data_IF_924383130856
#
_entry.id   IF_924383130856
#
_cell.length_a   1.000
_cell.length_b   1.000
_cell.length_c   1.000
_cell.angle_alpha   90.00
_cell.angle_beta   90.00
_cell.angle_gamma   90.00
#
_symmetry.space_group_name_H-M   'P 1'
#
loop_
_entity.id
_entity.type
_entity.pdbx_description
1 polymer ?
#
# COMPACT_ATOMS: atom_id res chain seq x y z
N UNK A 1 -26.55 10.10 32.41
CA UNK A 1 -24.83 10.79 32.41
C UNK A 1 -24.74 10.63 30.38
N UNK A 2 -24.46 11.49 30.09
CA UNK A 2 -24.31 11.49 28.50
C UNK A 2 -23.05 10.49 28.12
N UNK A 3 -23.09 9.54 27.11
CA UNK A 3 -22.01 8.54 26.28
C UNK A 3 -20.87 9.33 26.44
N UNK A 4 -19.75 9.26 26.54
CA UNK A 4 -18.87 9.65 26.70
C UNK A 4 -18.14 9.84 25.29
N UNK A 5 -17.85 10.48 24.55
CA UNK A 5 -17.19 10.23 23.26
C UNK A 5 -16.09 9.78 23.28
N UNK A 6 -15.38 8.40 22.28
CA UNK A 6 -14.23 7.95 22.50
C UNK A 6 -13.19 8.82 21.82
N UNK A 7 -12.72 9.48 22.64
CA UNK A 7 -11.14 10.55 21.91
C UNK A 7 -10.62 9.69 21.15
N UNK A 8 -10.59 10.12 19.18
CA UNK A 8 -9.74 9.29 18.56
C UNK A 8 -8.17 10.31 18.47
N UNK A 9 -7.64 9.53 19.60
CA UNK A 9 -6.42 9.54 19.28
C UNK A 9 -6.14 9.74 20.51
N UNK A 10 -4.14 9.42 20.77
CA UNK A 10 -2.98 9.14 21.89
C UNK A 10 -3.00 10.24 23.09
N UNK A 11 -3.41 10.73 24.14
CA UNK A 11 -3.60 12.04 25.19
C UNK A 11 -2.28 12.52 24.98
N UNK A 12 -0.87 11.90 24.78
CA UNK A 12 0.31 12.08 24.37
C UNK A 12 0.61 12.17 22.90
N UNK A 13 1.36 13.90 22.60
CA UNK A 13 1.75 13.67 21.08
C UNK A 13 3.11 13.36 20.99
N UNK A 14 3.75 12.73 20.19
CA UNK A 14 4.65 12.28 19.47
C UNK A 14 5.72 13.34 19.59
N UNK A 15 7.02 13.75 20.51
CA UNK A 15 8.05 14.70 19.96
C UNK A 15 8.84 13.81 18.80
N UNK A 16 9.45 12.68 19.16
CA UNK A 16 10.21 11.63 18.24
C UNK A 16 9.34 10.52 17.69
N UNK A 17 10.07 9.23 16.65
CA UNK A 17 8.92 8.72 16.76
C UNK A 17 9.35 7.53 17.66
N UNK A 18 8.50 6.79 18.26
CA UNK A 18 8.63 5.94 19.56
C UNK A 18 8.86 7.04 20.62
N UNK A 19 9.15 8.03 20.90
CA UNK A 19 9.67 9.11 22.20
C UNK A 19 7.92 10.14 22.33
N UNK A 20 7.25 9.68 23.43
CA UNK A 20 5.91 10.79 24.11
C UNK A 20 6.46 12.22 24.06
N UNK A 21 6.32 13.01 23.87
CA UNK A 21 6.20 14.44 24.64
C UNK A 21 6.04 14.43 25.97
N UNK A 22 5.15 13.97 26.59
CA UNK A 22 5.09 13.88 28.09
C UNK A 22 5.50 12.60 28.97
N UNK A 23 6.03 12.76 30.43
CA UNK A 23 6.75 11.76 30.87
C UNK A 23 5.49 10.44 31.72
N UNK A 24 5.86 9.73 31.84
CA UNK A 24 4.80 8.96 32.48
C UNK A 24 4.29 9.03 33.50
N UNK A 25 4.83 9.69 34.47
CA UNK A 25 4.14 10.65 36.14
C UNK A 25 2.77 11.64 35.27
N UNK A 26 3.71 12.77 34.15
CA UNK A 26 2.60 13.80 33.65
C UNK A 26 1.09 12.49 33.30
N UNK A 27 1.38 11.74 32.58
CA UNK A 27 1.01 11.11 31.43
C UNK A 27 -0.47 9.85 32.83
N UNK A 28 0.42 9.73 33.89
CA UNK A 28 -0.66 9.20 34.75
C UNK A 28 -1.53 9.83 35.75
N UNK A 29 -1.37 11.30 36.12
CA UNK A 29 -2.26 12.28 36.45
C UNK A 29 -2.95 12.81 35.31
N UNK A 30 -2.79 13.38 33.99
CA UNK A 30 -3.40 13.29 32.69
C UNK A 30 -4.35 12.24 32.43
N UNK A 31 -4.00 11.46 32.32
CA UNK A 31 -5.02 9.55 32.06
C UNK A 31 -6.45 9.82 33.40
N UNK A 32 -6.26 10.63 34.92
CA UNK A 32 -7.06 10.23 34.89
C UNK A 32 -6.78 8.91 36.30
N UNK A 33 -5.67 8.28 36.16
CA UNK A 33 -5.26 6.76 36.22
C UNK A 33 -5.05 6.42 37.81
N UNK A 34 -4.37 7.79 38.56
CA UNK A 34 -4.74 7.96 39.57
C UNK A 34 -5.71 7.80 40.82
N UNK A 35 -7.05 8.73 39.93
CA UNK A 35 -8.01 8.24 40.86
C UNK A 35 -8.90 7.02 40.47
N UNK A 36 -8.25 6.50 39.59
CA UNK A 36 -8.93 4.92 39.19
C UNK A 36 -8.43 4.18 40.66
N UNK A 37 -7.11 3.90 40.46
CA UNK A 37 -6.06 3.43 41.29
C UNK A 37 -6.98 3.74 43.07
N UNK A 38 -7.35 4.99 43.59
CA UNK A 38 -7.58 5.61 44.46
C UNK A 38 -9.19 4.93 44.76
N UNK A 39 -9.66 5.27 43.54
CA UNK A 39 -11.38 4.19 43.71
C UNK A 39 -11.45 2.87 44.40
N UNK A 40 -10.26 2.03 43.54
CA UNK A 40 -10.40 0.65 43.49
C UNK A 40 -9.23 -0.28 44.58
N UNK A 41 -9.12 0.94 45.78
CA UNK A 41 -8.37 0.75 47.28
C UNK A 41 -7.14 0.60 46.60
N UNK A 42 -6.43 1.20 46.32
CA UNK A 42 -4.96 0.79 45.36
C UNK A 42 -4.52 0.06 44.51
N UNK A 43 -5.52 -0.83 44.00
CA UNK A 43 -4.99 -1.41 42.80
C UNK A 43 -5.82 -1.39 41.90
N UNK A 44 -5.22 -1.90 40.98
CA UNK A 44 -5.58 -1.41 39.48
C UNK A 44 -6.55 -2.45 38.88
N UNK A 45 -7.78 -2.80 38.35
CA UNK A 45 -8.49 -3.39 37.68
C UNK A 45 -7.83 -4.22 36.99
N UNK A 46 -8.17 -5.43 37.33
CA UNK A 46 -7.47 -6.24 36.54
C UNK A 46 -8.63 -7.38 35.90
N UNK A 47 -8.70 -7.36 34.59
CA UNK A 47 -9.51 -8.32 33.47
C UNK A 47 -8.98 -9.68 33.92
N UNK A 48 -10.19 -10.89 34.59
CA UNK A 48 -9.89 -12.02 34.45
C UNK A 48 -9.67 -12.52 33.24
N UNK A 49 -8.47 -13.50 32.81
CA UNK A 49 -8.70 -14.22 31.69
C UNK A 49 -9.83 -14.74 31.43
N UNK A 50 -10.51 -14.49 29.79
CA UNK A 50 -12.02 -14.94 29.48
C UNK A 50 -11.23 -15.96 29.34
N UNK A 51 -12.38 -17.20 30.48
CA UNK A 51 -12.58 -18.65 29.93
C UNK A 51 -12.53 -18.75 27.95
N UNK A 52 -11.41 -19.72 27.90
CA UNK A 52 -11.37 -19.92 26.28
C UNK A 52 -12.71 -20.82 25.82
N UNK A 53 -13.31 -20.05 24.95
CA UNK A 53 -14.53 -20.68 24.16
C UNK A 53 -14.59 -21.93 23.66
N UNK A 54 -15.37 -23.19 24.22
CA UNK A 54 -15.48 -24.42 23.99
C UNK A 54 -14.67 -24.87 22.80
N UNK A 55 -13.82 -25.99 23.02
CA UNK A 55 -13.33 -26.33 22.13
C UNK A 55 -13.93 -26.97 20.61
N UNK A 56 -13.32 -26.36 19.71
CA UNK A 56 -13.92 -26.48 18.39
C UNK A 56 -13.79 -28.18 18.14
N UNK A 57 -14.41 -29.14 17.15
CA UNK A 57 -14.86 -30.10 16.63
C UNK A 57 -13.59 -30.89 16.04
N UNK A 58 -13.07 -31.86 16.79
CA UNK A 58 -11.52 -32.89 15.81
C UNK A 58 -11.65 -32.93 14.60
N UNK A 59 -11.01 -32.51 13.83
CA UNK A 59 -11.07 -32.49 12.57
C UNK A 59 -9.87 -33.78 12.15
N UNK A 60 -10.35 -34.45 11.30
CA UNK A 60 -9.81 -35.93 11.26
C UNK A 60 -8.39 -35.96 10.84
N UNK A 61 -7.66 -36.63 11.64
CA UNK A 61 -6.48 -36.71 10.90
C UNK A 61 -6.12 -37.12 9.02
N UNK A 62 -5.00 -36.18 8.80
CA UNK A 62 -4.62 -36.65 7.17
C UNK A 62 -4.08 -37.91 7.27
N UNK A 63 -4.21 -38.97 6.40
CA UNK A 63 -3.91 -40.31 6.11
C UNK A 63 -2.76 -40.37 6.11
N UNK A 64 -1.80 -39.82 5.12
CA UNK A 64 -0.26 -39.77 4.92
C UNK A 64 0.43 -38.65 5.39
N UNK A 65 1.33 -39.55 6.04
CA UNK A 65 2.33 -39.05 6.74
C UNK A 65 3.94 -38.54 5.90
N UNK A 66 4.45 -37.50 5.71
CA UNK A 66 5.82 -37.54 5.15
C UNK A 66 6.71 -37.99 6.27
N UNK A 67 7.29 -38.97 5.61
CA UNK A 67 9.09 -39.50 6.29
C UNK A 67 10.03 -38.27 6.53
N UNK A 68 9.95 -36.92 6.55
CA UNK A 68 10.40 -35.81 7.09
C UNK A 68 9.75 -34.59 7.30
N UNK A 69 9.52 -33.99 8.59
CA UNK A 69 8.58 -32.77 8.93
C UNK A 69 9.86 -31.38 8.71
N UNK A 70 9.14 -30.75 7.78
CA UNK A 70 9.14 -30.16 7.44
C UNK A 70 9.17 -28.46 8.70
N UNK A 71 10.10 -28.23 9.65
CA UNK A 71 10.96 -26.74 10.40
C UNK A 71 9.71 -25.93 10.12
N UNK A 72 8.77 -25.70 10.96
CA UNK A 72 7.65 -24.33 11.11
C UNK A 72 8.50 -23.04 10.68
N UNK A 73 8.55 -22.18 10.06
CA UNK A 73 9.31 -20.84 9.81
C UNK A 73 9.19 -19.89 11.40
N UNK A 74 10.00 -19.03 11.31
CA UNK A 74 9.80 -18.49 12.74
C UNK A 74 9.05 -17.53 12.23
N UNK A 75 7.65 -16.29 13.72
CA UNK A 75 7.00 -15.86 13.23
C UNK A 75 8.04 -14.14 12.84
N UNK A 76 7.71 -13.75 11.70
CA UNK A 76 8.21 -12.72 11.01
C UNK A 76 7.20 -11.49 11.19
N UNK A 77 7.72 -10.60 11.99
CA UNK A 77 6.54 -9.07 12.31
C UNK A 77 6.65 -7.99 11.57
N UNK A 78 7.54 -8.36 10.01
CA UNK A 78 7.76 -7.27 9.12
C UNK A 78 6.74 -7.25 8.37
N UNK A 79 5.81 -6.02 8.48
CA UNK A 79 4.78 -5.78 7.03
C UNK A 79 5.83 -4.95 5.48
N UNK A 80 5.36 -5.50 4.80
CA UNK A 80 5.44 -4.47 3.80
C UNK A 80 5.13 -2.55 3.87
N UNK A 81 5.61 -1.74 3.82
CA UNK A 81 5.21 -0.59 3.61
C UNK A 81 5.50 0.05 2.27
N UNK A 82 4.88 1.30 2.40
CA UNK A 82 4.73 1.46 0.92
C UNK A 82 5.78 2.56 0.69
N UNK A 83 6.60 2.76 -0.76
CA UNK A 83 7.85 3.49 -0.81
C UNK A 83 7.88 5.00 0.10
N UNK A 84 8.55 5.42 0.37
CA UNK A 84 8.18 6.73 0.40
C UNK A 84 8.77 7.51 -0.20
N UNK A 85 8.32 8.71 -0.71
CA UNK A 85 8.50 10.01 -2.10
C UNK A 85 9.79 10.50 -1.32
N UNK A 86 10.90 10.76 -2.57
CA UNK A 86 11.78 11.61 -2.72
C UNK A 86 11.49 13.19 -2.59
N UNK A 87 11.55 14.18 -2.24
CA UNK A 87 11.58 15.22 -1.97
C UNK A 87 11.19 16.08 -3.43
N UNK A 88 12.09 15.78 -4.33
CA UNK A 88 12.20 16.14 -5.55
C UNK A 88 10.67 15.77 -6.27
N UNK A 89 9.85 14.76 -5.92
CA UNK A 89 8.56 14.10 -6.32
C UNK A 89 7.77 14.43 -5.76
N UNK A 90 7.25 15.69 -6.57
CA UNK A 90 5.56 16.24 -6.20
C UNK A 90 4.60 16.25 -7.72
N UNK A 91 3.74 15.94 -6.75
CA UNK A 91 2.67 16.06 -8.06
C UNK A 91 2.64 17.42 -8.85
N UNK A 92 2.95 17.21 -10.40
CA UNK A 92 3.37 18.18 -10.85
C UNK A 92 4.77 18.37 -11.36
N UNK A 93 5.81 17.61 -11.23
CA UNK A 93 6.57 17.00 -11.89
C UNK A 93 7.10 16.54 -12.78
N UNK A 94 7.75 17.28 -13.63
CA UNK A 94 8.32 16.54 -14.70
C UNK A 94 9.40 15.35 -14.30
N UNK A 95 9.50 14.18 -14.72
CA UNK A 95 10.05 12.92 -14.70
C UNK A 95 11.06 12.82 -16.05
N UNK A 96 12.29 11.76 -15.80
CA UNK A 96 13.14 11.36 -16.81
C UNK A 96 12.56 10.00 -16.66
N UNK A 97 12.43 9.43 -17.32
CA UNK A 97 12.66 7.92 -17.07
C UNK A 97 13.15 7.52 -17.80
N UNK A 98 14.05 6.53 -16.72
CA UNK A 98 15.16 5.42 -17.08
C UNK A 98 15.72 4.17 -17.92
N UNK A 99 14.39 3.69 -17.43
CA UNK A 99 14.48 2.10 -18.15
C UNK A 99 12.92 1.93 -18.62
N UNK A 100 12.74 0.81 -19.56
CA UNK A 100 12.27 -0.09 -20.50
C UNK A 100 11.78 1.10 -21.82
N UNK A 101 10.40 0.66 -22.37
CA UNK A 101 10.36 1.33 -23.71
C UNK A 101 10.27 2.63 -23.60
N UNK A 102 9.93 3.77 -22.45
CA UNK A 102 10.17 4.87 -23.01
C UNK A 102 11.29 6.10 -21.90
N UNK A 103 12.83 4.91 -21.94
CA UNK A 103 13.75 5.64 -21.72
C UNK A 103 13.89 6.84 -22.37
N UNK A 104 14.38 7.88 -21.46
CA UNK A 104 15.09 8.90 -22.05
C UNK A 104 13.51 9.97 -22.35
N UNK A 105 12.04 9.42 -22.30
CA UNK A 105 11.18 10.07 -22.25
C UNK A 105 11.32 11.48 -20.92
N UNK A 106 10.14 12.14 -21.47
CA UNK A 106 10.03 13.50 -20.09
C UNK A 106 8.15 13.57 -19.98
N UNK A 107 7.81 12.98 -18.74
CA UNK A 107 6.96 12.64 -18.37
C UNK A 107 6.40 13.33 -16.98
N UNK A 108 5.21 13.26 -16.71
CA UNK A 108 4.58 14.21 -15.88
C UNK A 108 3.88 12.97 -14.48
N UNK A 109 4.38 13.65 -13.50
CA UNK A 109 3.81 12.64 -12.31
C UNK A 109 2.79 13.16 -12.02
N UNK A 110 1.75 12.64 -11.70
CA UNK A 110 0.43 12.32 -11.12
C UNK A 110 -0.07 12.38 -9.44
N UNK A 111 0.09 10.84 -9.04
CA UNK A 111 0.46 10.47 -7.52
C UNK A 111 0.94 9.49 -7.65
N UNK A 112 0.69 9.16 -6.28
CA UNK A 112 1.57 7.85 -5.56
C UNK A 112 0.30 6.81 -5.45
N UNK A 113 0.65 5.58 -6.47
CA UNK A 113 -0.30 4.58 -6.12
C UNK A 113 -0.31 3.65 -4.54
N UNK A 114 -1.35 2.86 -3.85
CA UNK A 114 -1.25 2.64 -2.97
C UNK A 114 -0.07 1.57 -2.77
N UNK A 115 0.26 0.72 -3.65
CA UNK A 115 1.20 0.20 -3.78
C UNK A 115 2.67 0.50 -3.52
N UNK A 116 3.07 2.13 -3.88
CA UNK A 116 4.05 2.86 -3.30
C UNK A 116 4.34 2.92 -4.88
N UNK A 117 4.48 2.67 -6.50
CA UNK A 117 4.21 3.06 -7.56
C UNK A 117 4.02 4.40 -7.89
N UNK A 118 4.91 5.18 -8.86
CA UNK A 118 3.87 6.69 -9.29
C UNK A 118 3.05 6.21 -10.68
N UNK A 119 2.18 7.01 -10.47
CA UNK A 119 1.08 7.04 -12.17
C UNK A 119 1.82 8.46 -12.67
N UNK A 120 2.01 7.86 -14.09
CA UNK A 120 2.91 9.24 -14.33
C UNK A 120 2.03 8.52 -16.17
N UNK A 121 1.78 10.32 -16.75
CA UNK A 121 1.27 10.00 -17.84
C UNK A 121 2.26 11.36 -18.81
N UNK A 122 2.43 10.79 -20.16
CA UNK A 122 3.39 11.52 -20.81
C UNK A 122 2.86 12.08 -21.96
N UNK A 123 1.79 13.36 -21.91
CA UNK A 123 0.84 13.66 -23.12
C UNK A 123 0.80 12.92 -24.21
N UNK A 124 -0.22 12.03 -24.66
CA UNK A 124 0.12 10.87 -25.29
C UNK A 124 0.26 11.41 -26.89
N UNK A 125 0.01 12.43 -27.15
CA UNK A 125 -0.04 13.19 -28.01
C UNK A 125 1.47 13.81 -28.56
N UNK A 126 2.19 14.27 -27.58
CA UNK A 126 3.63 14.50 -27.61
C UNK A 126 4.31 14.34 -27.74
N UNK A 127 4.25 12.69 -26.42
CA UNK A 127 5.47 12.11 -26.55
C UNK A 127 5.16 10.53 -26.20
N UNK A 128 3.62 10.16 -27.02
CA UNK A 128 3.17 8.70 -27.11
C UNK A 128 3.41 7.91 -25.85
N UNK A 129 3.74 8.47 -24.65
CA UNK A 129 3.99 7.44 -23.28
C UNK A 129 2.58 7.67 -22.76
N UNK A 130 1.33 6.25 -22.53
CA UNK A 130 0.51 6.50 -22.22
C UNK A 130 0.47 6.84 -20.55
N UNK A 131 -0.68 6.61 -19.83
CA UNK A 131 -0.77 6.39 -18.49
C UNK A 131 -0.43 4.81 -18.07
N UNK A 132 0.57 5.13 -17.19
CA UNK A 132 1.92 4.19 -16.75
C UNK A 132 2.20 4.01 -15.40
N UNK A 133 2.74 2.55 -14.73
CA UNK A 133 2.81 2.63 -13.44
C UNK A 133 4.50 2.37 -13.32
N UNK A 134 5.39 3.24 -12.61
CA UNK A 134 6.57 2.94 -12.67
C UNK A 134 7.28 3.19 -11.38
N UNK A 135 8.59 2.73 -11.28
CA UNK A 135 8.96 2.66 -10.09
C UNK A 135 9.76 4.07 -9.84
N UNK A 136 9.73 4.58 -8.62
CA UNK A 136 10.29 5.45 -8.00
C UNK A 136 11.77 5.44 -8.64
N UNK A 137 12.68 4.17 -8.36
CA UNK A 137 14.33 4.26 -8.97
C UNK A 137 14.21 4.25 -9.75
N UNK A 138 13.65 3.81 -11.03
CA UNK A 138 14.22 4.45 -12.33
C UNK A 138 13.61 5.80 -12.95
N UNK A 139 13.83 6.79 -11.88
CA UNK A 139 13.18 8.43 -12.22
C UNK A 139 14.62 9.49 -12.14
N UNK A 140 14.33 10.10 -12.84
CA UNK A 140 14.81 11.66 -12.19
C UNK A 140 13.73 12.58 -12.49
N UNK A 141 13.53 13.04 -11.22
CA UNK A 141 13.17 13.90 -10.73
C UNK A 141 13.67 15.27 -11.16
N UNK A 142 12.75 16.33 -12.27
CA UNK A 142 13.21 17.06 -12.70
C UNK A 142 12.99 18.86 -11.99
N UNK A 143 13.73 19.71 -12.08
CA UNK A 143 13.43 20.94 -10.99
C UNK A 143 11.72 21.59 -11.89
N UNK A 144 11.47 20.95 -13.20
CA UNK A 144 10.30 21.83 -13.74
C UNK A 144 9.19 21.37 -13.16
N UNK A 145 8.18 21.79 -13.03
CA UNK A 145 6.73 21.59 -12.40
C UNK A 145 5.88 22.29 -13.27
N UNK A 146 4.83 21.17 -13.85
CA UNK A 146 3.63 21.75 -14.38
C UNK A 146 2.29 21.82 -13.09
N UNK A 147 1.69 22.70 -13.17
CA UNK A 147 0.45 22.56 -12.18
C UNK A 147 -0.72 22.17 -12.88
N UNK A 148 -0.72 20.72 -11.80
CA UNK A 148 -1.96 19.99 -11.82
C UNK A 148 -3.55 20.08 -10.81
N UNK A 149 -3.91 20.88 -10.45
CA UNK A 149 -4.90 21.23 -9.80
C UNK A 149 -6.05 20.37 -10.18
N UNK A 150 -6.63 20.91 -11.82
CA UNK A 150 -7.83 20.34 -12.44
C UNK A 150 -7.91 18.98 -12.58
N UNK A 151 -6.49 18.07 -12.45
CA UNK A 151 -6.88 16.70 -13.26
C UNK A 151 -7.14 15.52 -12.31
N UNK A 152 -8.71 15.02 -12.19
CA UNK A 152 -9.37 13.83 -11.68
C UNK A 152 -8.25 12.64 -11.78
N UNK A 153 -7.86 12.00 -10.72
CA UNK A 153 -6.70 10.55 -10.79
C UNK A 153 -7.49 9.59 -10.10
N UNK A 154 -8.27 9.57 -9.33
CA UNK A 154 -9.27 8.98 -8.30
C UNK A 154 -9.36 8.00 -9.10
N UNK A 155 -9.74 7.72 -10.06
CA UNK A 155 -10.06 6.34 -10.82
C UNK A 155 -9.32 5.31 -10.79
N UNK A 156 -7.98 5.54 -10.91
CA UNK A 156 -6.99 4.86 -11.24
C UNK A 156 -6.32 4.38 -9.85
N UNK A 157 -6.72 3.13 -9.78
CA UNK A 157 -5.65 2.15 -9.29
C UNK A 157 -5.06 1.09 -9.43
N UNK A 158 -3.89 0.59 -8.89
CA UNK A 158 -3.28 -0.76 -8.88
C UNK A 158 -3.96 -1.86 -9.30
N UNK A 159 -4.98 -1.91 -9.60
CA UNK A 159 -6.66 -2.86 -10.14
C UNK A 159 -6.57 -3.09 -11.81
N UNK A 160 -6.27 -1.68 -12.30
CA UNK A 160 -6.74 -1.41 -12.90
C UNK A 160 -5.21 -1.52 -14.14
N UNK A 161 -4.30 -1.55 -13.48
CA UNK A 161 -3.02 -1.82 -14.52
C UNK A 161 -2.72 -3.26 -14.26
N UNK A 162 -3.43 -4.28 -13.69
CA UNK A 162 -3.04 -5.52 -13.61
C UNK A 162 -3.19 -6.42 -14.89
N UNK A 163 -1.83 -7.17 -15.40
CA UNK A 163 -1.48 -7.76 -16.23
C UNK A 163 -3.07 -9.05 -16.27
N UNK A 164 -3.78 -9.43 -17.19
CA UNK A 164 -4.96 -10.66 -16.89
C UNK A 164 -4.16 -11.87 -16.97
N UNK A 165 -4.04 -12.86 -16.30
CA UNK A 165 -3.22 -13.99 -15.85
C UNK A 165 -3.66 -14.57 -16.95
N UNK A 166 -3.16 -15.35 -18.35
CA UNK A 166 -3.98 -16.31 -18.66
C UNK A 166 -3.89 -17.54 -17.44
N UNK A 167 -5.34 -18.24 -17.82
CA UNK A 167 -4.78 -19.82 -16.48
C UNK A 167 -4.46 -20.89 -17.47
N UNK A 168 -3.19 -21.27 -16.96
CA UNK A 168 -2.68 -22.95 -17.74
C UNK A 168 -3.58 -23.23 -17.76
N UNK A 169 -4.32 -23.78 -19.12
CA UNK A 169 -4.66 -25.23 -19.64
C UNK A 169 -3.87 -26.51 -19.03
N UNK A 170 -4.32 -27.27 -18.82
CA UNK A 170 -3.18 -28.80 -18.56
C UNK A 170 -2.44 -28.88 -19.80
N UNK A 171 -1.28 -28.19 -20.27
CA UNK A 171 -0.33 -28.83 -21.13
C UNK A 171 -0.65 -29.79 -22.03
N UNK A 172 -0.99 -30.07 -23.51
CA UNK A 172 -0.93 -30.95 -24.36
C UNK A 172 0.31 -30.71 -25.18
N UNK A 173 0.76 -31.27 -26.35
CA UNK A 173 1.95 -31.57 -26.82
C UNK A 173 1.67 -29.73 -28.02
N UNK A 174 0.67 -29.71 -28.38
CA UNK A 174 0.50 -28.66 -29.48
C UNK A 174 0.16 -27.22 -29.00
N UNK A 175 0.32 -26.91 -27.94
CA UNK A 175 0.05 -25.06 -27.67
C UNK A 175 1.66 -24.66 -27.10
N UNK A 176 2.58 -25.45 -27.51
CA UNK A 176 4.02 -25.13 -27.13
C UNK A 176 4.32 -24.15 -27.74
N UNK A 177 4.14 -24.21 -29.33
CA UNK A 177 5.04 -23.35 -30.54
C UNK A 177 3.54 -22.03 -30.77
N UNK A 178 2.35 -21.88 -30.18
CA UNK A 178 1.64 -20.78 -30.62
C UNK A 178 2.43 -19.94 -29.38
N UNK A 179 3.64 -19.39 -29.50
CA UNK A 179 4.18 -18.11 -28.86
C UNK A 179 3.39 -17.00 -29.95
N UNK A 180 2.24 -16.33 -29.64
CA UNK A 180 0.97 -15.79 -30.21
C UNK A 180 1.69 -14.01 -29.46
N UNK A 181 1.88 -13.34 -30.59
CA UNK A 181 2.24 -12.14 -30.15
C UNK A 181 1.51 -11.42 -29.29
N UNK A 182 1.65 -11.71 -27.96
CA UNK A 182 0.78 -10.96 -26.71
C UNK A 182 1.14 -9.17 -27.16
N UNK A 183 0.46 -8.65 -27.96
CA UNK A 183 -0.05 -7.34 -27.97
C UNK A 183 -0.76 -6.95 -26.54
N UNK A 184 0.18 -6.81 -25.73
CA UNK A 184 -0.15 -5.96 -23.98
C UNK A 184 -1.34 -5.43 -24.66
N UNK A 185 -2.84 -5.96 -23.61
CA UNK A 185 -3.90 -5.25 -23.95
C UNK A 185 -4.13 -3.44 -23.78
N UNK A 186 -3.50 -3.01 -24.46
CA UNK A 186 -3.54 -1.25 -24.20
C UNK A 186 -4.64 -1.06 -24.91
N UNK A 187 -5.24 -1.59 -26.08
CA UNK A 187 -6.46 -1.26 -26.97
C UNK A 187 -7.08 -0.58 -26.87
N UNK A 188 -8.03 -1.18 -25.14
CA UNK A 188 -9.20 -0.95 -24.72
C UNK A 188 -9.19 0.58 -23.70
N UNK A 189 -7.60 0.59 -23.13
CA UNK A 189 -7.45 1.64 -22.49
C UNK A 189 -7.21 3.16 -22.69
N UNK A 190 -7.13 3.08 -23.63
CA UNK A 190 -6.86 4.67 -24.17
C UNK A 190 -7.99 6.12 -24.56
N UNK A 191 -9.50 5.67 -24.03
CA UNK A 191 -10.48 6.28 -23.72
C UNK A 191 -10.18 7.69 -22.14
N UNK A 192 -10.19 7.04 -21.45
CA UNK A 192 -9.56 7.59 -20.19
C UNK A 192 -8.33 8.67 -20.25
N UNK A 193 -7.38 8.58 -21.11
CA UNK A 193 -6.27 9.38 -21.21
C UNK A 193 -6.31 10.56 -22.10
N UNK A 194 -7.55 10.78 -23.12
CA UNK A 194 -8.10 11.33 -23.47
C UNK A 194 -8.23 12.31 -22.58
N UNK A 195 -8.58 12.45 -21.83
CA UNK A 195 -9.79 13.21 -20.89
C UNK A 195 -8.57 13.86 -19.79
N UNK A 196 -7.70 13.48 -19.54
CA UNK A 196 -6.25 13.79 -18.57
C UNK A 196 -5.56 14.76 -19.62
N UNK A 197 -5.29 14.57 -21.11
CA UNK A 197 -4.22 15.02 -21.69
C UNK A 197 -5.08 16.78 -22.59
N UNK A 198 -6.38 16.34 -22.45
CA UNK A 198 -6.63 17.50 -22.42
C UNK A 198 -6.86 18.71 -21.47
N UNK A 199 -6.82 18.34 -20.51
CA UNK A 199 -6.87 19.37 -19.42
C UNK A 199 -5.51 19.61 -19.08
#
# INVERSE_FOLDING_TARGET
MAPKKARVGSRNPSLARGIGKFSRSKMYHKRGIWAIKAKHGGVFPRHEPKEAAAAAASEKPAKFYPADDVKKPLANRRKPKPTKLRASITPGTVLILLAGRFMGKRVVFLKQLPSGLLLVTGPFKVNGVPLRRVNQAYVIGTSTKVDISGVNVEKFDDKYFAKEKKTKTKKTEGEFFETEKEVCCLQNANKPVKCIDAT
#
